data_IF_919252656048
#
_entry.id   IF_919252656048
#
_cell.length_a   1.000
_cell.length_b   1.000
_cell.length_c   1.000
_cell.angle_alpha   90.00
_cell.angle_beta   90.00
_cell.angle_gamma   90.00
#
_symmetry.space_group_name_H-M   'P 1'
#
loop_
_entity.id
_entity.type
_entity.pdbx_description
1 polymer ?
#
# COMPACT_ATOMS: atom_id res chain seq x y z
N UNK A 1 5.80 4.43 26.68
CA UNK A 1 5.44 3.88 24.95
C UNK A 1 4.42 3.67 25.15
N UNK A 2 2.81 4.52 24.21
CA UNK A 2 1.49 3.75 24.10
C UNK A 2 1.76 3.24 23.13
N UNK A 3 1.42 1.87 23.27
CA UNK A 3 1.05 0.45 22.67
C UNK A 3 -0.42 0.90 21.77
N UNK A 4 0.14 0.68 20.28
CA UNK A 4 -1.28 1.09 19.41
C UNK A 4 -1.59 -0.57 18.73
N UNK A 5 -2.84 -0.89 18.56
CA UNK A 5 -3.22 -1.72 17.79
C UNK A 5 -3.93 -1.15 16.57
N UNK A 6 -3.73 -1.74 15.65
CA UNK A 6 -4.18 -1.32 13.92
C UNK A 6 -4.68 -2.06 13.27
N UNK A 7 -5.03 -2.03 12.03
CA UNK A 7 -5.21 -2.63 10.20
C UNK A 7 -4.15 -3.07 10.12
N UNK A 8 -3.78 -4.50 9.87
CA UNK A 8 -2.70 -5.31 9.41
C UNK A 8 -3.08 -5.27 7.73
N UNK A 9 -3.20 -4.32 7.04
CA UNK A 9 -3.10 -4.09 5.66
C UNK A 9 -4.41 -4.43 4.69
N UNK A 10 -4.98 -5.01 5.44
CA UNK A 10 -6.39 -5.13 4.93
C UNK A 10 -7.89 -4.39 5.96
N UNK A 11 -8.29 -3.40 5.10
CA UNK A 11 -10.06 -3.82 6.25
C UNK A 11 -10.92 -4.92 5.79
N UNK A 12 -11.81 -5.49 6.54
CA UNK A 12 -12.58 -6.13 6.65
C UNK A 12 -13.60 -5.45 7.28
N UNK A 13 -14.66 -5.68 6.81
CA UNK A 13 -16.22 -4.92 7.65
C UNK A 13 -16.64 -6.07 8.20
N UNK A 14 -16.82 -5.04 9.58
CA UNK A 14 -17.35 -6.42 11.00
C UNK A 14 -17.86 -7.09 11.01
N UNK A 15 -19.09 -6.79 10.17
CA UNK A 15 -20.27 -7.87 9.48
C UNK A 15 -20.02 -8.42 8.58
N UNK A 16 -19.76 -9.42 8.48
CA UNK A 16 -19.01 -10.23 7.29
C UNK A 16 -20.45 -11.30 7.32
N UNK A 17 -21.21 -11.28 7.65
CA UNK A 17 -22.79 -11.53 7.03
C UNK A 17 -23.20 -11.07 5.86
N UNK A 18 -22.89 -9.79 5.96
CA UNK A 18 -23.41 -8.73 4.63
C UNK A 18 -23.44 -9.41 2.90
N UNK A 19 -24.60 -9.31 2.01
CA UNK A 19 -24.05 -9.80 1.28
C UNK A 19 -22.83 -9.31 0.46
N UNK A 20 -22.31 -10.59 -0.28
CA UNK A 20 -20.62 -10.09 -1.30
C UNK A 20 -20.85 -8.73 -1.76
N UNK A 21 -21.82 -8.60 -2.40
CA UNK A 21 -21.89 -7.24 -3.17
C UNK A 21 -21.78 -5.23 -2.02
N UNK A 22 -22.51 -6.15 -1.24
CA UNK A 22 -22.08 -4.94 0.04
C UNK A 22 -21.22 -4.98 0.82
N UNK A 23 -20.56 -6.13 0.96
CA UNK A 23 -19.26 -6.18 1.76
C UNK A 23 -18.18 -5.45 0.65
N UNK A 24 -18.52 -5.50 -0.71
CA UNK A 24 -17.19 -5.32 -1.76
C UNK A 24 -17.45 -3.90 -1.71
N UNK A 25 -18.70 -3.16 -1.80
CA UNK A 25 -18.98 -1.76 -2.11
C UNK A 25 -18.47 -0.91 -0.47
N UNK A 26 -18.38 -1.22 0.75
CA UNK A 26 -17.75 -0.89 1.70
C UNK A 26 -16.38 -1.06 1.70
N UNK A 27 -15.61 -2.40 1.56
CA UNK A 27 -13.99 -2.92 1.46
C UNK A 27 -13.83 -1.92 0.37
N UNK A 28 -13.88 -1.99 -0.61
CA UNK A 28 -13.00 -1.98 -2.17
C UNK A 28 -12.89 -0.17 -1.93
N UNK A 29 -12.82 1.13 -1.57
CA UNK A 29 -12.59 2.24 -1.30
C UNK A 29 -11.72 2.07 0.13
N UNK A 30 -11.73 1.02 0.71
CA UNK A 30 -10.33 1.23 1.68
C UNK A 30 -9.55 -0.04 1.68
N UNK A 31 -9.36 -0.36 0.48
CA UNK A 31 -8.46 -1.46 0.17
C UNK A 31 -8.01 -1.19 -1.22
N UNK A 32 -6.29 -1.65 -0.83
CA UNK A 32 -5.53 -1.81 -2.16
C UNK A 32 -6.02 -2.86 -3.07
N UNK A 33 -5.89 -2.38 -4.36
CA UNK A 33 -5.70 -3.45 -5.94
C UNK A 33 -4.75 -4.00 -5.81
N UNK A 34 -4.56 -5.55 -6.79
CA UNK A 34 -3.34 -5.74 -6.90
C UNK A 34 -3.32 -5.81 -8.55
N UNK A 35 -2.21 -6.07 -9.17
CA UNK A 35 -2.35 -7.14 -10.28
C UNK A 35 -1.00 -7.88 -10.47
N UNK A 36 -1.23 -8.35 -11.17
CA UNK A 36 0.29 -9.91 -11.48
C UNK A 36 1.25 -9.67 -13.00
N UNK A 37 2.46 -9.83 -12.58
CA UNK A 37 3.09 -9.38 -13.57
C UNK A 37 3.18 -10.49 -15.37
N UNK A 38 1.94 -11.35 -14.94
CA UNK A 38 1.41 -12.12 -16.01
C UNK A 38 0.61 -11.64 -16.68
N UNK A 39 -0.43 -10.95 -15.95
CA UNK A 39 -1.07 -10.42 -16.45
C UNK A 39 -1.18 -8.93 -17.30
N UNK A 40 0.12 -8.44 -16.93
CA UNK A 40 0.61 -7.50 -17.43
C UNK A 40 1.69 -7.67 -18.83
N UNK A 41 1.90 -8.69 -18.44
CA UNK A 41 2.79 -9.26 -19.70
C UNK A 41 1.96 -9.91 -20.76
N UNK A 42 0.95 -10.31 -20.70
CA UNK A 42 -0.21 -11.04 -21.40
C UNK A 42 -1.13 -9.45 -22.51
N UNK A 43 -1.09 -8.22 -21.10
CA UNK A 43 -1.79 -7.65 -22.45
C UNK A 43 -1.14 -5.83 -22.21
N UNK A 44 0.07 -5.85 -22.76
CA UNK A 44 0.82 -5.04 -22.91
C UNK A 44 0.42 -3.50 -23.23
N UNK A 45 -0.48 -3.34 -23.84
CA UNK A 45 -1.15 -2.86 -24.90
C UNK A 45 -1.89 -1.74 -23.81
N UNK A 46 -2.67 -2.22 -22.84
CA UNK A 46 -3.12 -1.72 -21.76
C UNK A 46 -2.37 -1.86 -20.44
N UNK A 47 -1.03 -2.11 -19.96
CA UNK A 47 -0.47 -2.63 -18.98
C UNK A 47 -0.45 -0.97 -18.15
N UNK A 48 0.22 -0.16 -18.92
CA UNK A 48 0.53 1.51 -18.05
C UNK A 48 -0.74 1.53 -17.61
N UNK A 49 -1.84 1.65 -18.59
CA UNK A 49 -2.92 2.50 -18.28
C UNK A 49 -3.92 1.31 -16.70
N UNK A 50 -3.54 0.38 -17.04
CA UNK A 50 -4.15 -0.41 -16.08
C UNK A 50 -2.95 -0.64 -14.43
N UNK A 51 -1.84 0.13 -14.81
CA UNK A 51 -0.96 0.74 -13.44
C UNK A 51 -1.05 1.98 -12.90
N UNK A 52 -1.93 2.89 -14.21
CA UNK A 52 -1.88 4.37 -13.78
C UNK A 52 -3.29 3.78 -12.38
N UNK A 53 -4.63 3.42 -13.14
CA UNK A 53 -5.98 3.16 -12.70
C UNK A 53 -5.54 2.43 -10.98
N UNK A 54 -4.80 1.60 -11.32
CA UNK A 54 -4.28 0.87 -9.73
C UNK A 54 -3.44 1.92 -9.01
N UNK A 55 -2.87 2.60 -9.14
CA UNK A 55 -1.84 3.68 -8.55
C UNK A 55 -2.92 4.52 -7.91
N UNK A 56 -3.59 5.16 -8.81
CA UNK A 56 -4.79 5.98 -7.80
C UNK A 56 -5.70 5.81 -6.98
N UNK A 57 -6.48 4.40 -7.87
CA UNK A 57 -7.34 3.87 -6.59
C UNK A 57 -6.44 3.65 -5.15
N UNK A 58 -5.31 2.84 -5.47
CA UNK A 58 -4.78 2.78 -4.27
C UNK A 58 -3.85 4.09 -3.38
N UNK A 59 -3.88 4.82 -3.72
CA UNK A 59 -3.38 6.15 -2.98
C UNK A 59 -4.42 6.45 -2.16
N UNK A 60 -5.87 6.69 -3.34
CA UNK A 60 -7.01 6.88 -2.34
C UNK A 60 -7.05 6.34 -1.79
N UNK A 61 -7.18 5.00 -1.70
CA UNK A 61 -7.87 3.63 -0.88
C UNK A 61 -6.97 3.98 0.66
N UNK A 62 -5.67 4.18 0.21
CA UNK A 62 -4.88 4.54 1.48
C UNK A 62 -5.22 5.80 2.43
N UNK A 63 -5.60 7.07 1.47
CA UNK A 63 -5.95 8.45 2.23
C UNK A 63 -7.74 7.61 3.11
N UNK A 64 -8.33 6.94 2.03
CA UNK A 64 -9.75 7.16 3.10
C UNK A 64 -9.25 5.96 3.99
N UNK A 65 -8.33 4.89 4.12
CA UNK A 65 -8.11 4.36 5.04
C UNK A 65 -7.61 5.05 6.18
N UNK A 66 -6.27 6.17 6.21
CA UNK A 66 -5.98 6.86 7.07
C UNK A 66 -7.30 7.62 7.64
N UNK A 67 -7.85 8.08 6.86
CA UNK A 67 -9.44 8.87 7.08
C UNK A 67 -10.37 8.21 8.05
N UNK A 68 -10.29 6.99 7.92
CA UNK A 68 -11.08 5.68 8.46
C UNK A 68 -10.89 5.64 10.09
N UNK A 69 -9.35 5.42 9.89
CA UNK A 69 -8.47 4.85 11.06
C UNK A 69 -8.71 6.17 12.17
N UNK A 70 -7.94 7.18 11.71
CA UNK A 70 -8.17 8.55 12.34
C UNK A 70 -9.37 9.25 12.93
N UNK A 71 -10.57 8.58 13.16
CA UNK A 71 -11.77 8.89 13.69
C UNK A 71 -12.23 7.94 14.87
N UNK A 72 -11.17 6.30 14.70
CA UNK A 72 -10.97 5.77 15.47
C UNK A 72 -10.68 6.23 17.35
N UNK A 73 -10.65 5.47 18.41
CA UNK A 73 -10.00 6.05 19.49
C UNK A 73 -8.51 6.07 19.47
N UNK A 74 -7.84 6.67 20.05
CA UNK A 74 -6.35 7.12 19.99
C UNK A 74 -5.38 5.29 19.86
N UNK A 75 -5.88 4.49 20.51
CA UNK A 75 -5.23 3.51 20.66
C UNK A 75 -5.34 2.46 19.49
N UNK A 76 -5.95 2.74 18.70
CA UNK A 76 -6.44 2.38 17.36
C UNK A 76 -5.93 2.68 16.39
N UNK A 77 -5.20 4.17 16.39
CA UNK A 77 -5.12 4.63 15.14
C UNK A 77 -3.69 4.40 15.00
N UNK A 78 -3.51 3.09 14.00
CA UNK A 78 -2.48 2.30 13.39
C UNK A 78 -2.91 1.91 12.19
N UNK A 79 -2.18 2.09 11.00
CA UNK A 79 -2.14 1.62 9.50
C UNK A 79 -1.18 0.90 9.35
N UNK A 80 -0.83 -0.40 9.18
CA UNK A 80 0.44 -1.02 8.45
C UNK A 80 -0.30 -0.79 6.48
N UNK A 81 0.46 -0.13 5.89
CA UNK A 81 -0.22 -0.14 4.06
C UNK A 81 0.51 -1.16 3.53
N UNK A 82 -0.25 -1.90 3.15
CA UNK A 82 0.39 -2.96 2.31
C UNK A 82 1.17 -2.95 0.91
N UNK A 83 2.32 -3.37 0.58
CA UNK A 83 2.68 -3.04 -0.48
C UNK A 83 2.32 -3.55 -1.80
N UNK A 84 1.19 -3.67 -1.98
CA UNK A 84 0.80 -3.65 -3.28
C UNK A 84 0.30 -2.36 -3.58
N UNK A 85 0.19 -0.97 -2.60
CA UNK A 85 -0.23 0.51 -2.82
C UNK A 85 0.93 0.61 -4.13
N UNK A 86 1.69 0.13 -4.34
CA UNK A 86 2.42 0.69 -5.73
C UNK A 86 2.85 -0.78 -6.54
N UNK A 87 1.83 -1.36 -6.82
CA UNK A 87 2.00 -2.56 -7.43
C UNK A 87 3.24 -3.20 -8.64
N UNK A 88 3.74 -4.14 -8.58
CA UNK A 88 5.24 -4.60 -9.30
C UNK A 88 5.83 -3.87 -9.21
N UNK A 89 6.48 -2.35 -8.57
CA UNK A 89 7.21 -1.38 -8.28
C UNK A 89 8.76 -2.03 -7.75
N UNK A 90 8.68 -2.99 -7.61
CA UNK A 90 10.15 -3.67 -7.38
C UNK A 90 10.17 -4.50 -8.77
N UNK A 91 9.70 -4.81 -9.42
CA UNK A 91 9.52 -5.96 -10.80
C UNK A 91 10.30 -5.60 -11.85
N UNK A 92 12.11 -6.09 -12.00
CA UNK A 92 12.61 -5.95 -13.03
C UNK A 92 11.87 -5.04 -14.42
N UNK A 93 11.16 -6.03 -15.06
CA UNK A 93 10.32 -5.64 -16.67
C UNK A 93 9.22 -4.77 -16.22
N UNK A 94 8.73 -4.00 -14.61
CA UNK A 94 7.56 -3.02 -14.89
C UNK A 94 8.47 -1.46 -13.76
N UNK A 95 9.68 -1.66 -13.64
CA UNK A 95 10.07 -0.57 -12.75
C UNK A 95 10.53 0.28 -13.58
N UNK A 96 10.29 0.47 -14.55
CA UNK A 96 10.43 1.83 -15.68
C UNK A 96 9.33 2.44 -15.85
N UNK A 97 7.96 2.00 -15.08
CA UNK A 97 7.15 2.80 -15.20
C UNK A 97 6.74 3.85 -14.03
N UNK A 98 7.37 2.96 -12.48
CA UNK A 98 7.40 3.40 -11.90
C UNK A 98 8.72 4.51 -11.67
N UNK A 99 9.23 4.84 -12.43
CA UNK A 99 10.35 5.72 -12.48
C UNK A 99 10.17 7.06 -13.64
N UNK A 100 9.06 7.22 -14.29
CA UNK A 100 8.44 8.10 -15.11
C UNK A 100 8.30 9.57 -14.47
N UNK A 101 8.93 10.58 -14.91
CA UNK A 101 8.70 11.93 -13.75
C UNK A 101 6.97 11.91 -13.80
N UNK A 102 5.97 11.95 -14.45
CA UNK A 102 4.60 12.07 -14.26
C UNK A 102 4.22 11.11 -13.06
N UNK A 103 4.65 9.97 -13.31
CA UNK A 103 4.11 9.05 -12.17
C UNK A 103 4.52 9.65 -10.82
N UNK A 104 6.29 9.93 -10.62
CA UNK A 104 6.48 10.68 -9.85
C UNK A 104 5.60 11.76 -8.86
N UNK A 105 5.71 12.35 -9.92
CA UNK A 105 5.13 13.71 -9.64
C UNK A 105 3.50 13.22 -8.71
N UNK A 106 2.62 12.34 -9.61
CA UNK A 106 1.85 12.12 -9.33
C UNK A 106 1.76 11.85 -7.83
N UNK A 107 2.99 10.66 -7.38
CA UNK A 107 2.96 9.96 -6.44
C UNK A 107 2.86 11.02 -5.22
N UNK A 108 4.58 11.76 -5.31
CA UNK A 108 4.56 12.69 -4.88
C UNK A 108 3.26 13.69 -3.90
N UNK A 109 2.78 14.35 -5.12
CA UNK A 109 1.72 15.28 -4.71
C UNK A 109 0.57 14.58 -3.97
N UNK A 110 -0.11 13.18 -4.07
CA UNK A 110 -0.83 12.55 -3.62
C UNK A 110 -0.60 11.33 -2.54
N UNK A 111 0.51 11.61 -2.24
CA UNK A 111 1.21 11.20 -1.17
C UNK A 111 0.97 11.55 0.18
N UNK A 112 1.79 13.13 -0.01
CA UNK A 112 1.76 14.11 1.28
C UNK A 112 0.78 14.60 1.91
N UNK A 113 -0.55 13.96 1.04
CA UNK A 113 -1.72 14.57 2.10
C UNK A 113 -2.17 13.66 3.17
N UNK A 114 -1.67 12.16 2.65
CA UNK A 114 -1.45 11.22 3.63
C UNK A 114 -0.83 11.45 4.77
N UNK A 115 0.19 11.64 4.41
CA UNK A 115 1.66 12.05 5.15
C UNK A 115 0.85 13.10 6.57
N UNK A 116 0.37 13.83 5.85
CA UNK A 116 -0.07 15.27 6.53
C UNK A 116 -1.74 14.98 7.58
N UNK A 117 -2.28 14.23 6.62
CA UNK A 117 -3.54 13.57 7.71
C UNK A 117 -3.29 12.68 9.04
N UNK A 118 -2.16 11.68 8.72
CA UNK A 118 -1.59 11.05 9.28
C UNK A 118 -1.23 11.56 10.47
N UNK A 119 -0.32 12.62 10.39
CA UNK A 119 0.27 13.52 11.28
C UNK A 119 -0.17 14.34 12.42
N UNK A 120 -1.37 15.05 11.63
CA UNK A 120 -2.27 15.91 12.49
C UNK A 120 -3.01 14.97 13.35
N UNK A 121 -3.74 14.08 12.85
CA UNK A 121 -4.87 13.01 13.25
C UNK A 121 -4.12 12.00 14.49
N UNK A 122 -2.56 12.15 14.62
CA UNK A 122 -2.00 11.08 15.31
C UNK A 122 -1.90 9.24 14.65
N UNK A 123 -1.98 9.13 13.64
CA UNK A 123 -2.05 7.94 13.09
C UNK A 123 -0.68 7.43 12.88
N UNK A 124 -0.49 6.33 13.09
CA UNK A 124 0.89 5.74 13.00
C UNK A 124 0.44 4.65 11.96
N UNK A 125 1.40 5.45 10.73
CA UNK A 125 1.75 4.95 9.56
C UNK A 125 3.00 3.49 9.81
N UNK A 126 2.66 2.66 9.30
CA UNK A 126 4.07 1.60 8.95
C UNK A 126 3.63 0.65 7.55
N UNK A 127 4.69 0.27 6.52
CA UNK A 127 4.37 -0.47 5.60
C UNK A 127 4.74 -1.86 6.00
N UNK A 128 3.93 -2.94 4.89
CA UNK A 128 3.94 -3.97 5.61
C UNK A 128 4.46 -4.71 3.72
N UNK A 129 5.71 -5.38 3.99
CA UNK A 129 6.30 -5.91 2.57
C UNK A 129 5.22 -7.35 2.57
N UNK A 130 5.15 -7.63 1.27
CA UNK A 130 4.29 -8.72 0.51
C UNK A 130 4.97 -9.99 1.22
N UNK A 131 4.25 -10.64 1.07
CA UNK A 131 4.62 -12.33 1.74
C UNK A 131 6.01 -12.90 0.13
N UNK A 132 5.73 -12.42 -0.81
CA UNK A 132 7.18 -12.35 -1.50
C UNK A 132 8.54 -12.25 -0.83
N UNK A 133 8.55 -11.01 0.08
CA UNK A 133 9.98 -10.27 0.81
C UNK A 133 10.62 -11.76 1.17
N UNK A 134 11.26 -12.16 0.44
CA UNK A 134 12.35 -13.06 1.45
C UNK A 134 13.23 -12.83 1.66
N UNK A 135 13.80 -12.57 2.61
CA UNK A 135 15.30 -11.44 3.19
C UNK A 135 16.34 -13.13 2.99
N UNK A 136 16.19 -14.53 3.08
CA UNK A 136 16.86 -15.80 3.28
C UNK A 136 16.87 -16.45 1.98
N UNK A 137 16.51 -15.77 0.63
CA UNK A 137 16.03 -16.34 -0.36
C UNK A 137 17.47 -17.01 -0.99
N UNK A 138 17.90 -18.03 -1.72
CA UNK A 138 19.45 -18.17 -2.25
C UNK A 138 19.32 -17.54 -3.89
N UNK A 139 18.63 -16.48 -4.35
CA UNK A 139 18.57 -15.89 -5.16
C UNK A 139 18.91 -14.68 -4.68
N UNK A 140 19.89 -14.01 -4.97
CA UNK A 140 20.28 -12.36 -4.69
C UNK A 140 19.36 -11.61 -5.65
N UNK A 141 18.63 -11.54 -6.89
CA UNK A 141 17.50 -11.04 -7.25
C UNK A 141 16.56 -10.64 -6.40
N UNK A 142 16.23 -12.13 -5.93
CA UNK A 142 14.86 -11.82 -4.44
C UNK A 142 15.50 -11.11 -3.37
N UNK A 143 16.80 -11.18 -2.92
CA UNK A 143 17.28 -10.91 -2.00
C UNK A 143 17.00 -9.50 -2.07
N UNK A 144 17.66 -8.78 -3.26
CA UNK A 144 18.20 -7.63 -3.18
C UNK A 144 16.37 -6.66 -3.32
N UNK A 145 15.34 -6.83 -4.24
CA UNK A 145 14.12 -6.83 -4.16
C UNK A 145 13.76 -6.84 -3.12
N UNK A 146 13.72 -7.58 -1.77
CA UNK A 146 13.18 -7.68 -0.62
C UNK A 146 14.17 -6.54 0.69
N UNK A 147 15.07 -6.86 0.17
CA UNK A 147 15.88 -5.37 1.28
C UNK A 147 15.29 -4.08 0.90
N UNK A 148 15.12 -3.96 -0.61
CA UNK A 148 14.73 -2.14 -0.84
C UNK A 148 13.33 -2.13 0.01
N UNK A 149 12.45 -3.10 -0.24
CA UNK A 149 10.94 -2.77 0.75
C UNK A 149 10.85 -3.18 1.93
N UNK A 150 12.24 -3.84 2.64
CA UNK A 150 12.55 -3.82 4.38
C UNK A 150 12.96 -2.61 4.70
N UNK A 151 14.12 -2.19 4.14
CA UNK A 151 14.65 -0.76 4.24
C UNK A 151 13.84 0.47 4.30
N UNK A 152 12.86 0.32 3.74
CA UNK A 152 11.49 1.21 3.58
C UNK A 152 10.87 1.65 4.88
N UNK A 153 10.15 -0.03 5.53
CA UNK A 153 9.81 -0.46 6.65
C UNK A 153 10.13 -0.01 7.99
N UNK A 154 11.85 -0.17 7.85
CA UNK A 154 12.88 0.14 8.89
C UNK A 154 12.87 1.57 9.51
N UNK A 155 12.68 2.59 8.15
CA UNK A 155 12.79 3.72 8.53
C UNK A 155 11.78 4.48 9.51
N UNK A 156 10.75 4.17 9.58
CA UNK A 156 9.51 4.41 10.60
C UNK A 156 9.56 4.26 11.98
N UNK A 157 10.89 3.22 12.37
CA UNK A 157 10.86 2.98 13.34
C UNK A 157 12.34 3.09 14.79
N UNK A 158 12.99 4.81 13.47
CA UNK A 158 13.90 4.99 14.12
C UNK A 158 13.10 6.64 14.56
N UNK A 159 13.41 6.43 16.08
CA UNK A 159 12.67 7.99 17.23
C UNK A 159 13.38 8.45 17.15
N UNK A 160 12.13 9.77 16.71
CA UNK A 160 13.02 11.38 16.18
C UNK A 160 12.64 11.87 17.62
#
# INVERSE_FOLDING_TARGET
MNKRIGFACKYMHPDQNLKPKILKEHEQPLNCRATTVRWLNEHKSEAEDRLWELMQHNIQSVYNLVEYVSKQPEALRMVRISSPVLPVATEATWKYFWSKPDVIDYCEKHFAPIGELARREKVRLSMHPGQFTVLASESDDIVNRSCLLYTSDAADDIPR
#
